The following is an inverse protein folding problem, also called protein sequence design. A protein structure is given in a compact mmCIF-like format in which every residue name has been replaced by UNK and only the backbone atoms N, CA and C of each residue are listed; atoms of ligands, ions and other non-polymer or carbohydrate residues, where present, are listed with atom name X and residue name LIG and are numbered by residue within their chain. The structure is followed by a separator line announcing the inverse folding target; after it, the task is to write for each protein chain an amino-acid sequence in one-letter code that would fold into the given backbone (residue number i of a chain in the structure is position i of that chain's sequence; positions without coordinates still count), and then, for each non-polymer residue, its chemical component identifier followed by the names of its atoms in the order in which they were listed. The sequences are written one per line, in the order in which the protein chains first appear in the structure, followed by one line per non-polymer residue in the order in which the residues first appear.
data_IF_226877903541
#
_entry.id   IF_226877903541
#
_cell.length_a   1.000
_cell.length_b   1.000
_cell.length_c   1.000
_cell.angle_alpha   90.00
_cell.angle_beta   90.00
_cell.angle_gamma   90.00
#
_symmetry.space_group_name_H-M   'P 1'
#
loop_
_entity.id
_entity.type
_entity.pdbx_description
1 polymer ?
#
# COMPACT_ATOMS: atom_id res chain seq x y z
N UNK A 1 -10.68 -9.76 -30.89
CA UNK A 1 -9.82 -8.78 -29.15
C UNK A 1 -11.72 -8.25 -28.54
N UNK A 2 -12.41 -9.28 -27.98
CA UNK A 2 -13.43 -8.86 -27.06
C UNK A 2 -13.61 -9.63 -25.55
N UNK A 3 -13.07 -11.06 -25.84
CA UNK A 3 -13.31 -12.39 -24.81
C UNK A 3 -12.29 -11.87 -23.32
N UNK A 4 -11.60 -10.86 -23.50
CA UNK A 4 -10.72 -10.90 -22.29
C UNK A 4 -11.76 -9.90 -20.92
N UNK A 5 -12.45 -9.25 -21.44
CA UNK A 5 -13.46 -8.19 -20.91
C UNK A 5 -14.32 -8.96 -19.76
N UNK A 6 -15.17 -9.89 -19.91
CA UNK A 6 -16.52 -10.47 -19.78
C UNK A 6 -15.87 -11.83 -18.38
N UNK A 7 -14.84 -12.28 -17.88
CA UNK A 7 -14.38 -12.88 -16.77
C UNK A 7 -14.04 -12.77 -15.95
N UNK A 8 -13.70 -10.93 -15.12
CA UNK A 8 -13.40 -11.19 -14.25
C UNK A 8 -14.29 -10.05 -13.33
N UNK A 9 -15.31 -9.76 -14.05
CA UNK A 9 -15.97 -9.00 -13.41
C UNK A 9 -17.73 -9.36 -13.00
N UNK A 10 -17.77 -10.41 -13.91
CA UNK A 10 -19.20 -11.00 -13.75
C UNK A 10 -19.17 -12.27 -12.59
N UNK A 11 -18.39 -12.94 -12.01
CA UNK A 11 -18.42 -13.05 -10.96
C UNK A 11 -18.26 -12.46 -9.39
N UNK A 12 -18.72 -11.17 -9.63
CA UNK A 12 -18.85 -10.22 -8.45
C UNK A 12 -19.97 -10.06 -7.45
N UNK A 13 -20.83 -11.11 -8.07
CA UNK A 13 -22.00 -11.52 -6.38
C UNK A 13 -21.50 -12.31 -5.29
N UNK A 14 -21.55 -11.67 -4.48
CA UNK A 14 -21.62 -11.81 -3.37
C UNK A 14 -20.62 -12.78 -2.34
N UNK A 15 -19.51 -11.92 -2.30
CA UNK A 15 -18.57 -12.26 -0.61
C UNK A 15 -18.63 -11.00 0.19
N UNK A 16 -19.74 -10.62 1.06
CA UNK A 16 -19.80 -9.52 2.06
C UNK A 16 -18.95 -10.38 3.32
N UNK A 17 -17.60 -10.24 3.05
CA UNK A 17 -16.60 -9.84 3.97
C UNK A 17 -16.48 -8.89 4.49
N UNK A 18 -15.79 -8.82 6.13
CA UNK A 18 -15.37 -7.06 6.29
C UNK A 18 -15.02 -6.26 5.80
N UNK A 19 -13.62 -7.06 5.29
CA UNK A 19 -12.90 -6.60 4.26
C UNK A 19 -13.06 -6.77 2.55
N UNK A 20 -13.05 -6.05 1.65
CA UNK A 20 -12.88 -6.47 0.17
C UNK A 20 -11.54 -6.74 -0.38
N UNK A 21 -11.31 -7.55 0.34
CA UNK A 21 -9.70 -8.28 -0.18
C UNK A 21 -9.51 -9.33 -1.00
N UNK A 22 -9.14 -9.09 -2.38
CA UNK A 22 -9.32 -10.47 -3.26
C UNK A 22 -7.86 -10.65 -3.52
N UNK A 23 -7.76 -11.59 -3.33
CA UNK A 23 -6.45 -13.07 -3.77
C UNK A 23 -6.80 -13.23 -4.78
N UNK A 24 -5.65 -13.16 -5.92
CA UNK A 24 -5.15 -14.25 -7.10
C UNK A 24 -4.30 -15.13 -6.67
N UNK A 25 -4.86 -16.07 -6.39
CA UNK A 25 -3.90 -17.33 -5.88
C UNK A 25 -4.28 -18.05 -7.42
N UNK A 26 -3.23 -18.64 -7.88
CA UNK A 26 -2.87 -19.05 -9.16
C UNK A 26 -2.07 -20.29 -9.02
N UNK A 27 -2.27 -21.39 -8.74
CA UNK A 27 -1.29 -22.43 -8.89
C UNK A 27 -0.10 -22.75 -9.71
N UNK A 28 0.91 -21.38 -9.29
CA UNK A 28 2.11 -21.26 -10.20
C UNK A 28 2.98 -21.29 -8.96
N UNK A 29 4.29 -21.72 -9.51
CA UNK A 29 5.66 -21.79 -8.37
C UNK A 29 5.75 -21.12 -7.83
N UNK A 30 4.78 -19.63 -7.95
CA UNK A 30 5.45 -18.28 -7.33
C UNK A 30 4.10 -17.66 -6.30
N UNK A 31 4.08 -17.55 -5.39
CA UNK A 31 3.02 -16.99 -4.68
C UNK A 31 3.05 -15.45 -5.10
N UNK A 32 1.78 -15.20 -5.27
CA UNK A 32 1.45 -13.52 -5.62
C UNK A 32 0.05 -13.17 -4.64
N UNK A 33 0.21 -12.19 -4.24
CA UNK A 33 -0.82 -11.31 -3.64
C UNK A 33 -0.93 -10.25 -4.60
N UNK A 34 -1.89 -9.41 -4.28
CA UNK A 34 -2.78 -7.96 -5.15
C UNK A 34 -3.81 -7.58 -3.61
N UNK A 35 -2.96 -6.86 -3.01
CA UNK A 35 -4.40 -6.79 -2.11
C UNK A 35 -4.60 -4.85 -2.19
N UNK A 36 -6.30 -4.70 -3.10
CA UNK A 36 -6.39 -3.37 -3.35
C UNK A 36 -7.58 -3.20 -1.99
N UNK A 37 -7.29 -2.52 -1.66
CA UNK A 37 -7.88 -1.86 0.20
C UNK A 37 -9.03 -0.92 -0.80
N UNK A 38 -10.34 -1.24 -0.82
CA UNK A 38 -11.39 -0.13 -1.39
C UNK A 38 -12.74 -0.78 -0.79
N UNK A 39 -12.73 -0.74 0.89
CA UNK A 39 -13.82 -0.77 2.09
C UNK A 39 -14.06 0.08 2.55
N UNK A 40 -15.28 -0.37 2.67
CA UNK A 40 -15.87 0.95 4.08
C UNK A 40 -15.12 0.99 5.41
N UNK A 41 -14.29 0.27 5.63
CA UNK A 41 -13.45 0.33 6.97
C UNK A 41 -12.38 0.78 6.54
N UNK A 42 -11.13 0.76 5.54
CA UNK A 42 -10.42 1.74 4.94
C UNK A 42 -10.19 3.30 4.61
N UNK A 43 -9.83 4.17 5.52
CA UNK A 43 -9.96 5.23 5.23
C UNK A 43 -9.60 6.13 4.51
N UNK A 44 -8.77 5.23 3.32
CA UNK A 44 -8.13 5.74 1.66
C UNK A 44 -8.25 4.49 1.58
N UNK A 45 -7.85 4.53 -0.26
CA UNK A 45 -8.07 3.96 -1.19
C UNK A 45 -5.97 3.38 -1.13
N UNK A 46 -5.64 2.06 -0.64
CA UNK A 46 -4.35 1.79 -0.65
C UNK A 46 -4.51 0.66 -1.76
N UNK A 47 -2.95 0.32 -2.53
CA UNK A 47 -2.67 -1.17 -3.05
C UNK A 47 -1.50 -1.07 -2.91
N UNK A 48 -1.25 -2.42 -2.42
CA UNK A 48 -0.02 -3.50 -2.28
C UNK A 48 -0.08 -4.67 -2.93
N UNK A 49 1.20 -4.53 -3.63
CA UNK A 49 1.61 -6.08 -4.50
C UNK A 49 2.59 -6.56 -3.93
N UNK A 50 2.74 -7.86 -3.90
CA UNK A 50 3.79 -8.76 -2.90
C UNK A 50 3.98 -10.13 -3.88
N UNK A 51 4.75 -10.29 -3.97
CA UNK A 51 5.34 -11.38 -4.83
C UNK A 51 6.55 -12.18 -4.25
N UNK A 52 6.36 -13.92 -4.11
CA UNK A 52 7.25 -14.57 -3.63
C UNK A 52 8.21 -14.32 -3.97
N UNK A 53 9.78 -14.00 -3.55
CA UNK A 53 11.48 -14.24 -4.19
C UNK A 53 11.40 -14.34 -4.55
N UNK A 54 11.29 -15.91 -5.04
CA UNK A 54 11.51 -16.72 -6.41
C UNK A 54 11.08 -16.25 -7.99
N UNK A 55 10.18 -15.23 -7.91
CA UNK A 55 9.83 -14.30 -8.89
C UNK A 55 11.09 -13.71 -9.35
N UNK A 56 11.62 -13.13 -8.73
CA UNK A 56 12.88 -12.25 -8.60
C UNK A 56 14.43 -13.21 -9.16
N UNK A 57 14.20 -14.37 -8.90
CA UNK A 57 15.16 -15.28 -9.35
C UNK A 57 15.92 -14.61 -10.71
N UNK A 58 14.79 -14.32 -11.41
CA UNK A 58 15.28 -14.15 -13.30
C UNK A 58 14.75 -12.45 -12.74
N UNK A 59 16.42 -11.37 -12.65
CA UNK A 59 16.27 -10.41 -12.56
C UNK A 59 15.22 -9.64 -13.92
N UNK A 60 15.23 -10.09 -15.27
CA UNK A 60 13.73 -9.57 -16.27
C UNK A 60 13.06 -9.63 -15.45
N UNK A 61 12.34 -10.42 -14.81
CA UNK A 61 11.07 -10.35 -14.48
C UNK A 61 10.65 -8.54 -13.36
N UNK A 62 11.67 -8.09 -13.05
CA UNK A 62 11.42 -6.67 -12.07
C UNK A 62 10.97 -5.64 -12.92
N UNK A 63 11.28 -5.33 -14.09
CA UNK A 63 10.71 -4.83 -15.18
C UNK A 63 9.20 -5.06 -15.59
N UNK A 64 8.41 -5.85 -15.37
CA UNK A 64 7.10 -6.02 -16.08
C UNK A 64 6.19 -6.01 -14.41
N UNK A 65 7.09 -6.22 -13.48
CA UNK A 65 6.56 -6.04 -12.11
C UNK A 65 6.34 -4.82 -11.98
N UNK A 66 7.55 -3.67 -11.90
CA UNK A 66 7.22 -2.36 -12.06
C UNK A 66 6.16 -2.09 -13.09
N UNK A 67 6.33 -2.47 -14.09
CA UNK A 67 5.42 -1.83 -15.36
C UNK A 67 3.88 -1.91 -14.81
N UNK A 68 3.40 -3.41 -14.80
CA UNK A 68 1.73 -3.82 -13.65
C UNK A 68 1.79 -3.21 -12.70
N UNK A 69 2.71 -2.51 -11.80
CA UNK A 69 2.45 -1.57 -10.66
C UNK A 69 2.17 -0.28 -10.98
N UNK A 70 2.71 0.49 -12.10
CA UNK A 70 2.04 1.64 -12.13
C UNK A 70 1.16 1.86 -12.89
N UNK A 71 0.46 0.42 -13.81
CA UNK A 71 -0.53 0.87 -14.50
C UNK A 71 -1.73 0.42 -13.40
N UNK A 72 -1.78 0.04 -12.51
CA UNK A 72 -2.32 -0.66 -11.79
C UNK A 72 -2.38 1.38 -10.72
N UNK A 73 -1.28 1.99 -10.16
CA UNK A 73 -1.33 2.96 -9.63
C UNK A 73 -2.08 4.02 -10.44
N UNK A 74 -1.97 4.27 -11.90
CA UNK A 74 -2.38 4.71 -13.11
C UNK A 74 -4.23 4.46 -12.74
N UNK A 75 -4.76 3.32 -12.46
CA UNK A 75 -5.85 3.11 -12.71
C UNK A 75 -6.71 3.07 -11.37
N UNK A 76 -5.73 2.97 -10.06
CA UNK A 76 -6.63 3.16 -8.59
C UNK A 76 -6.26 4.76 -8.30
N UNK A 77 -5.09 5.07 -8.43
CA UNK A 77 -5.00 6.60 -8.15
C UNK A 77 -5.10 5.89 -6.05
N UNK A 78 -4.66 5.11 -5.67
CA UNK A 78 -4.47 4.95 -4.24
C UNK A 78 -3.58 6.00 -3.57
N UNK A 79 -4.11 6.57 -2.10
CA UNK A 79 -3.39 7.49 -1.61
C UNK A 79 -2.17 7.02 -1.13
N UNK A 80 -1.73 5.67 -0.82
CA UNK A 80 -0.70 4.56 -0.61
C UNK A 80 -0.29 3.37 -0.83
N UNK A 81 0.40 3.04 -0.63
CA UNK A 81 1.06 1.68 -1.49
C UNK A 81 2.58 1.13 -1.00
N UNK A 82 2.52 -0.37 -0.90
CA UNK A 82 3.93 -0.88 -1.00
C UNK A 82 3.61 -1.67 -2.12
N UNK A 83 5.09 -2.31 -2.60
CA UNK A 83 5.74 -2.73 -3.21
C UNK A 83 7.01 -3.78 -2.70
N UNK A 84 6.41 -5.28 -2.45
CA UNK A 84 7.87 -5.94 -1.87
C UNK A 84 7.82 -7.20 -2.29
N UNK A 85 8.91 -8.26 -1.19
CA UNK A 85 8.54 -9.35 -1.87
C UNK A 85 7.61 -9.96 -0.60
N UNK A 86 7.21 -11.21 -0.54
CA UNK A 86 5.98 -11.76 0.33
C UNK A 86 6.68 -11.99 1.79
N UNK A 87 8.08 -12.42 1.76
CA UNK A 87 8.83 -12.68 2.59
C UNK A 87 9.06 -11.52 3.18
N UNK A 88 9.86 -10.54 2.95
CA UNK A 88 9.71 -9.23 3.29
C UNK A 88 8.49 -8.71 4.28
N UNK A 89 7.63 -8.68 3.54
CA UNK A 89 6.06 -8.17 4.16
C UNK A 89 5.86 -8.94 5.53
N UNK A 90 5.99 -10.30 4.85
CA UNK A 90 6.16 -11.17 6.78
C UNK A 90 6.60 -10.74 7.22
N UNK A 91 8.10 -10.45 7.16
CA UNK A 91 9.01 -9.74 8.17
C UNK A 91 8.60 -8.63 8.83
N UNK A 92 8.14 -7.65 8.35
CA UNK A 92 7.69 -6.72 8.50
C UNK A 92 6.61 -6.28 10.01
N UNK A 93 5.61 -7.24 9.33
CA UNK A 93 4.38 -7.70 10.06
C UNK A 93 4.84 -8.62 11.78
N UNK A 94 6.06 -9.28 11.75
CA UNK A 94 6.34 -9.84 13.24
C UNK A 94 7.00 -9.35 13.74
N UNK A 95 8.03 -8.05 13.18
CA UNK A 95 8.61 -6.68 13.65
C UNK A 95 7.36 -5.64 14.53
N UNK A 96 6.37 -5.67 13.94
CA UNK A 96 5.43 -4.25 14.37
C UNK A 96 4.00 -5.39 15.14
N UNK A 97 3.12 -4.75 16.29
CA UNK A 97 2.76 -5.61 16.76
C UNK A 97 1.34 -5.70 15.97
N UNK A 98 0.88 -6.95 15.79
CA UNK A 98 -0.67 -7.62 15.55
C UNK A 98 -1.03 -6.57 14.28
N UNK A 99 -0.70 -5.78 13.51
CA UNK A 99 -1.47 -4.66 12.69
C UNK A 99 -1.56 -5.04 11.16
N UNK A 100 -2.32 -5.02 10.27
CA UNK A 100 -2.36 -5.01 8.90
C UNK A 100 -1.82 -3.89 8.55
N UNK A 101 -0.28 -3.85 7.78
CA UNK A 101 0.38 -2.36 7.83
C UNK A 101 -0.77 -1.70 6.70
N UNK A 102 -0.50 -0.62 6.56
CA UNK A 102 -1.70 -0.15 5.34
C UNK A 102 -2.96 0.39 6.06
N UNK A 103 -3.55 -0.39 7.01
CA UNK A 103 -4.98 -0.16 7.17
C UNK A 103 -5.66 1.36 7.61
N UNK A 104 -4.49 1.89 8.89
CA UNK A 104 -5.09 2.91 9.46
C UNK A 104 -4.34 4.24 8.86
N UNK A 105 -4.29 4.71 7.89
CA UNK A 105 -3.41 5.58 7.71
C UNK A 105 -3.41 7.35 8.57
N UNK A 106 -4.80 7.04 9.12
CA UNK A 106 -4.87 8.56 9.74
C UNK A 106 -5.23 8.40 10.78
N UNK A 107 -5.20 7.32 11.70
CA UNK A 107 -4.83 7.44 12.84
C UNK A 107 -3.64 6.88 13.53
N UNK A 108 -2.96 6.08 12.64
CA UNK A 108 -1.70 5.64 13.28
C UNK A 108 -0.52 6.23 12.12
N UNK A 109 -1.12 6.64 10.97
CA UNK A 109 -0.12 7.12 9.72
C UNK A 109 0.89 6.16 9.02
N UNK A 110 1.72 6.24 8.57
CA UNK A 110 2.67 5.77 7.77
C UNK A 110 3.22 4.04 8.44
N UNK A 111 3.25 2.86 8.16
CA UNK A 111 3.60 1.90 8.66
C UNK A 111 5.02 1.73 8.21
N UNK A 112 5.36 2.45 7.28
CA UNK A 112 7.20 2.27 7.20
C UNK A 112 7.82 2.52 5.52
N UNK A 113 8.58 1.92 5.35
CA UNK A 113 9.13 2.25 3.62
C UNK A 113 9.88 1.16 3.55
N UNK A 114 8.45 0.62 2.37
CA UNK A 114 9.10 -1.10 2.06
C UNK A 114 10.06 -1.18 0.99
N UNK A 115 10.78 -1.79 0.44
CA UNK A 115 11.42 -1.96 -1.18
C UNK A 115 11.14 -1.29 -1.83
N UNK A 116 9.91 -0.62 -2.48
CA UNK A 116 9.16 0.15 -3.09
C UNK A 116 7.63 0.86 -2.45
N UNK A 117 7.57 1.92 -2.88
CA UNK A 117 6.59 2.71 -2.26
C UNK A 117 6.12 3.41 -2.97
N UNK A 118 4.64 3.52 -2.70
CA UNK A 118 3.66 4.72 -3.58
C UNK A 118 2.89 5.73 -2.60
N UNK A 119 3.15 6.94 -3.00
CA UNK A 119 2.83 7.83 -2.66
C UNK A 119 1.66 8.58 -3.09
N UNK A 120 0.32 9.03 -2.75
CA UNK A 120 -0.33 10.03 -3.58
C UNK A 120 -0.17 11.33 -3.66
N UNK A 121 -0.34 12.02 -3.95
CA UNK A 121 -1.12 13.15 -4.12
C UNK A 121 -0.93 14.43 -2.73
N UNK A 122 -1.48 13.79 -1.71
CA UNK A 122 -1.73 13.54 -0.60
C UNK A 122 0.12 13.79 0.44
N UNK A 123 0.82 12.84 0.20
CA UNK A 123 1.63 12.52 0.68
C UNK A 123 2.32 13.08 -0.02
N UNK A 124 2.47 13.72 -1.38
CA UNK A 124 3.48 14.37 -1.74
C UNK A 124 3.55 15.53 -1.39
N UNK A 125 2.25 15.66 -1.05
CA UNK A 125 2.34 17.55 -0.62
C UNK A 125 2.38 17.79 0.74
N UNK A 126 2.49 16.61 1.89
CA UNK A 126 2.65 16.71 2.98
C UNK A 126 4.08 16.61 3.21
N UNK A 127 4.61 15.68 2.55
CA UNK A 127 5.86 15.81 2.35
C UNK A 127 6.72 16.76 1.66
N UNK A 128 6.07 17.27 0.62
CA UNK A 128 6.74 18.33 -0.13
C UNK A 128 7.55 17.91 -1.06
N UNK A 129 7.48 18.02 -2.21
CA UNK A 129 7.63 17.52 -3.57
C UNK A 129 9.70 17.10 -3.85
N UNK A 130 10.28 18.27 -3.46
CA UNK A 130 11.31 18.68 -3.58
C UNK A 130 12.24 17.90 -2.35
N UNK A 131 11.56 17.73 -1.19
CA UNK A 131 11.81 16.70 -0.39
C UNK A 131 11.67 15.07 -0.69
N UNK A 132 10.60 14.55 -1.40
CA UNK A 132 10.04 13.73 -1.59
C UNK A 132 11.34 12.86 -2.78
N UNK A 133 11.21 14.30 -3.37
CA UNK A 133 11.99 13.41 -5.07
C UNK A 133 13.69 13.29 -4.14
N UNK A 134 14.17 14.02 -3.35
CA UNK A 134 15.53 13.64 -3.33
C UNK A 134 15.75 13.19 -2.10
N UNK A 135 14.65 11.98 -1.71
CA UNK A 135 14.83 11.10 -0.77
C UNK A 135 16.32 10.22 -1.36
N UNK A 136 16.87 9.86 -0.22
CA UNK A 136 18.30 8.92 -0.23
C UNK A 136 17.98 7.75 -0.50
N UNK A 137 17.37 7.20 -1.67
CA UNK A 137 17.16 5.73 -2.34
C UNK A 137 17.20 5.78 -3.57
N UNK A 138 17.00 4.53 -4.11
CA UNK A 138 17.85 4.09 -5.53
C UNK A 138 17.16 5.05 -6.18
N UNK A 139 15.60 5.14 -6.44
CA UNK A 139 15.11 6.20 -7.99
C UNK A 139 13.66 6.55 -6.30
N UNK A 140 13.44 7.49 -7.20
CA UNK A 140 11.89 7.95 -6.70
C UNK A 140 11.37 8.69 -8.94
N UNK A 141 10.28 7.93 -8.89
CA UNK A 141 9.30 8.58 -9.94
C UNK A 141 8.26 8.91 -10.07
N UNK A 142 8.20 10.07 -10.65
CA UNK A 142 6.95 10.91 -10.48
C UNK A 142 5.80 9.82 -11.78
N UNK A 143 4.54 9.78 -10.59
CA UNK A 143 3.01 9.21 -11.45
C UNK A 143 2.36 10.11 -11.79
N UNK A 144 1.39 9.88 -12.58
CA UNK A 144 0.12 10.20 -12.94
C UNK A 144 -0.67 11.37 -11.56
N UNK A 145 -1.60 12.13 -11.85
CA UNK A 145 -2.02 13.09 -10.83
C UNK A 145 -1.25 13.30 -9.22
N UNK A 146 -0.13 13.53 -9.71
CA UNK A 146 0.75 14.44 -8.96
C UNK A 146 1.56 13.39 -7.94
N UNK A 147 1.42 11.94 -8.49
CA UNK A 147 1.93 10.82 -6.82
C UNK A 147 3.42 10.62 -7.57
N UNK A 148 4.10 9.60 -6.70
CA UNK A 148 5.16 9.70 -7.11
C UNK A 148 5.73 7.95 -6.42
N UNK A 149 6.58 7.14 -6.53
CA UNK A 149 7.09 5.50 -6.63
C UNK A 149 8.03 6.11 -6.25
N UNK A 150 8.60 5.70 -4.75
CA UNK A 150 10.23 5.76 -3.95
C UNK A 150 10.16 4.67 -4.04
N UNK A 151 11.43 4.09 -4.81
CA UNK A 151 12.13 2.72 -4.55
C UNK A 151 13.42 2.76 -4.28
N UNK A 152 14.01 2.04 -2.94
CA UNK A 152 14.58 2.29 -1.84
C UNK A 152 15.67 1.66 -2.47
N UNK A 153 15.55 0.27 -3.02
CA UNK A 153 16.77 -0.70 -3.19
C UNK A 153 17.05 -0.96 -4.55
N UNK A 154 18.11 -1.30 -5.43
CA UNK A 154 18.12 -1.82 -7.08
C UNK A 154 17.24 -2.75 -6.87
N UNK A 155 17.11 -4.17 -6.32
CA UNK A 155 16.54 -5.30 -5.54
C UNK A 155 15.35 -5.31 -4.93
N UNK A 156 14.54 -5.81 -4.86
CA UNK A 156 13.68 -6.16 -3.39
C UNK A 156 14.32 -7.59 -2.53
N UNK A 157 15.42 -8.17 -3.39
CA UNK A 157 16.25 -9.13 -2.80
C UNK A 157 17.07 -8.66 -1.64
N UNK A 158 17.60 -7.20 -2.20
CA UNK A 158 18.56 -6.85 -1.06
C UNK A 158 17.88 -6.54 -0.02
N UNK A 159 16.94 -6.66 0.82
CA UNK A 159 16.92 -7.15 2.22
C UNK A 159 17.05 -7.94 2.63
N UNK A 160 17.53 -9.03 1.91
CA UNK A 160 17.93 -10.83 2.42
C UNK A 160 19.42 -10.29 1.79
N UNK A 161 20.06 -10.12 0.94
CA UNK A 161 21.25 -10.06 0.44
C UNK A 161 22.03 -9.37 1.12
N UNK A 162 21.55 -8.10 1.49
CA UNK A 162 22.24 -6.96 2.32
C UNK A 162 21.51 -6.41 3.33
N UNK A 163 21.02 -6.89 4.47
CA UNK A 163 20.20 -6.69 5.23
C UNK A 163 20.89 -5.15 5.66
N UNK A 164 21.77 -4.73 6.26
CA UNK A 164 22.26 -3.83 7.28
C UNK A 164 22.14 -2.45 6.35
N UNK A 165 22.68 -2.71 5.09
CA UNK A 165 22.71 -1.49 3.45
C UNK A 165 21.33 -1.26 3.58
N UNK A 166 20.12 -2.37 3.16
CA UNK A 166 18.82 -2.41 3.10
C UNK A 166 17.94 -1.28 4.33
N UNK A 167 18.43 -1.47 5.48
CA UNK A 167 17.67 -0.87 6.42
C UNK A 167 18.81 0.18 7.30
N UNK A 168 19.72 0.43 6.59
CA UNK A 168 20.69 2.15 6.68
C UNK A 168 19.77 2.67 5.83
N UNK A 169 19.77 2.62 4.95
CA UNK A 169 18.85 3.26 3.49
C UNK A 169 17.59 3.40 4.14
N UNK A 170 16.65 2.23 4.52
CA UNK A 170 15.56 2.56 5.00
C UNK A 170 15.12 3.80 6.19
N UNK A 171 16.26 3.92 6.99
CA UNK A 171 16.16 4.98 7.94
C UNK A 171 16.73 6.13 7.33
N UNK A 172 17.77 6.18 6.78
CA UNK A 172 18.42 7.49 6.16
C UNK A 172 16.68 7.99 5.35
N UNK A 173 16.00 7.63 4.44
CA UNK A 173 14.46 8.24 3.80
C UNK A 173 13.53 8.11 4.75
N UNK A 174 13.44 7.34 6.05
CA UNK A 174 12.96 7.74 7.34
C UNK A 174 13.08 9.27 7.62
N UNK A 175 14.25 9.37 8.11
CA UNK A 175 14.77 10.71 8.50
C UNK A 175 14.77 11.65 7.83
N UNK A 176 15.13 11.53 6.30
CA UNK A 176 15.10 12.70 5.26
C UNK A 176 13.46 13.10 5.24
N UNK A 177 12.53 11.89 5.08
CA UNK A 177 11.02 12.50 4.84
C UNK A 177 10.78 12.97 5.92
N UNK A 178 11.09 12.37 7.54
CA UNK A 178 10.73 13.22 8.73
C UNK A 178 9.77 11.72 9.69
N UNK A 179 10.19 11.70 10.89
CA UNK A 179 10.19 10.11 11.57
C UNK A 179 8.99 9.94 11.44
N UNK A 180 8.07 11.65 12.18
CA UNK A 180 6.75 12.09 12.84
C UNK A 180 6.02 11.65 11.87
N UNK A 181 5.69 10.98 10.22
CA UNK A 181 5.07 10.78 9.39
C UNK A 181 4.56 8.57 9.68
N UNK A 182 5.90 8.02 10.48
CA UNK A 182 5.81 7.02 10.67
C UNK A 182 5.67 6.40 11.88
N UNK A 183 4.94 5.45 11.93
CA UNK A 183 4.21 4.93 13.37
C UNK A 183 5.52 4.29 13.50
N UNK A 184 5.88 4.07 14.66
CA UNK A 184 7.38 3.47 15.61
C UNK A 184 6.89 2.02 15.87
N UNK A 185 8.15 1.29 15.94
CA UNK A 185 8.07 -0.01 16.53
C UNK A 185 7.53 -0.33 18.20
N UNK A 186 7.32 0.79 18.97
CA UNK A 186 6.77 1.12 19.93
C UNK A 186 5.43 1.15 19.99
N UNK A 187 4.66 1.03 18.09
CA UNK A 187 2.75 1.28 18.20
C UNK A 187 2.92 2.93 18.56
N UNK A 188 3.67 3.90 18.73
CA UNK A 188 2.87 5.40 19.09
C UNK A 188 2.63 5.37 17.53
N UNK A 189 1.45 6.08 17.49
CA UNK A 189 0.62 6.63 16.11
C UNK A 189 1.69 7.90 15.82
N UNK A 190 2.01 8.14 14.46
CA UNK A 190 2.79 9.02 13.80
C UNK A 190 1.89 10.58 14.44
N UNK A 191 2.66 11.37 14.52
CA UNK A 191 1.67 13.02 14.45
C UNK A 191 2.04 14.09 13.11
N UNK A 192 2.29 13.21 12.29
CA UNK A 192 2.28 14.09 10.84
C UNK A 192 1.43 13.26 9.59
N UNK A 193 -0.13 13.63 9.40
CA UNK A 193 -0.07 12.77 8.61
C UNK A 193 -0.58 14.13 7.47
N UNK A 194 -1.54 13.60 6.06
CA UNK A 194 -1.27 14.24 5.18
C UNK A 194 -2.80 14.92 5.09
N UNK A 195 -3.24 16.16 4.32
CA UNK A 195 -4.37 17.04 4.35
C UNK A 195 -5.19 15.88 3.39
N UNK A 196 -5.64 15.17 3.77
CA UNK A 196 -7.22 14.25 2.70
C UNK A 196 -7.69 14.84 2.12
N UNK A 197 -7.85 14.79 0.48
CA UNK A 197 -9.05 16.12 0.52
C UNK A 197 -10.17 15.49 0.39
N UNK A 198 -10.51 14.54 0.53
CA UNK A 198 -12.01 13.27 0.60
C UNK A 198 -12.31 12.83 1.85
N UNK A 199 -11.70 12.97 2.66
CA UNK A 199 -11.66 12.57 4.52
C UNK A 199 -12.89 13.07 4.52
N UNK A 200 -13.88 14.38 4.87
CA UNK A 200 -14.74 14.95 4.99
C UNK A 200 -16.42 14.13 4.70
N UNK A 201 -16.19 14.14 3.44
CA UNK A 201 -17.06 12.91 2.49
C UNK A 201 -16.68 11.43 2.82
N UNK A 202 -15.97 11.55 3.10
CA UNK A 202 -15.90 9.67 3.75
C UNK A 202 -16.26 9.14 5.04
N UNK A 203 -16.40 10.32 5.44
CA UNK A 203 -16.14 10.47 7.05
C UNK A 203 -17.87 10.39 7.34
N UNK A 204 -18.28 11.21 6.43
CA UNK A 204 -20.09 11.29 6.28
C UNK A 204 -20.82 9.87 5.43
N UNK A 205 -20.18 9.38 4.45
CA UNK A 205 -20.51 7.83 3.98
C UNK A 205 -20.26 7.20 5.49
N UNK A 206 -19.14 7.00 5.78
CA UNK A 206 -19.51 5.73 7.10
C UNK A 206 -20.54 6.01 8.22
N UNK A 207 -20.23 6.88 8.35
CA UNK A 207 -21.52 7.68 9.25
C UNK A 207 -23.08 7.34 8.82
N UNK A 208 -23.11 7.54 7.61
CA UNK A 208 -24.23 7.04 7.20
C UNK A 208 -24.70 5.34 6.64
N UNK A 209 -23.99 5.05 6.43
CA UNK A 209 -23.40 3.09 6.77
C UNK A 209 -23.86 2.64 7.85
N UNK A 210 -23.52 3.22 8.88
CA UNK A 210 -23.51 3.17 10.11
C UNK A 210 -25.19 2.95 10.93
N UNK A 211 -25.57 4.33 10.32
CA UNK A 211 -26.82 4.50 10.54
C UNK A 211 -27.68 3.50 9.97
N UNK A 212 -27.33 3.40 8.67
CA UNK A 212 -28.58 2.01 8.22
C UNK A 212 -28.18 0.78 8.75
N UNK A 213 -27.10 0.61 8.51
CA UNK A 213 -26.58 -0.95 9.60
C UNK A 213 -27.42 -0.81 10.97
N UNK A 214 -27.45 -0.01 11.63
CA UNK A 214 -28.19 0.17 12.99
C UNK A 214 -30.06 -0.26 12.41
N UNK A 215 -30.46 0.60 11.46
CA UNK A 215 -32.15 0.74 11.54
C UNK A 215 -31.86 -0.48 10.71
N UNK A 216 -31.44 -1.37 10.07
CA UNK A 216 -31.80 -2.76 9.52
C UNK A 216 -31.64 -4.02 10.48
N UNK A 217 -30.91 -3.68 11.63
CA UNK A 217 -30.49 -4.88 12.72
C UNK A 217 -32.02 -4.54 13.98
N UNK A 218 -32.54 -3.09 14.37
CA UNK A 218 -33.26 -2.53 14.90
C UNK A 218 -35.13 -3.36 14.32
N UNK A 219 -34.93 -3.49 13.01
CA UNK A 219 -36.38 -4.46 12.83
C UNK A 219 -36.40 -5.55 12.81
N UNK A 220 -35.56 -6.22 13.46
CA UNK A 220 -35.50 -7.65 13.46
C UNK A 220 -35.76 -8.40 14.84
N UNK A 221 -36.35 -7.46 15.57
CA UNK A 221 -36.23 -8.02 17.43
C UNK A 221 -37.71 -7.67 17.70
#
# INVERSE_FOLDING_TARGET
MPEIQNTILDEWEGLRGPTKTFNLLRWNPVQVQIIVELDDFANFDSLSLHVAKSYFADFSNLSGFLEISRKLYSLLSPCYGDLSTWEMHRRVKSSSVESWPGTDLVRKGLPGIYWANFFGPEYVGMFGRNQLFSAPCFKVEELPVGGALLILTESPLDFERGPSVFEHRRDAVRRHLGIDAFYGDDSKPATRFPNFRFWKERQALVEESLRRWKSQRGSRR
#
